data_IF_644552442236
#
_entry.id   IF_644552442236
#
_cell.length_a   1.000
_cell.length_b   1.000
_cell.length_c   1.000
_cell.angle_alpha   90.00
_cell.angle_beta   90.00
_cell.angle_gamma   90.00
#
_symmetry.space_group_name_H-M   'P 1'
#
loop_
_entity.id
_entity.type
_entity.pdbx_description
1 polymer ?
2 polymer ?
3 water ?
#
# COMPACT_ATOMS: atom_id res chain seq x y z
N UNK A 9 -21.30 13.52 5.16
CA UNK A 9 -21.53 12.18 4.63
C UNK A 9 -20.30 11.66 3.89
N UNK A 10 -19.67 12.58 3.14
CA UNK A 10 -18.50 12.24 2.34
C UNK A 10 -17.37 11.72 3.20
N UNK A 11 -17.27 12.23 4.43
CA UNK A 11 -16.23 11.76 5.34
C UNK A 11 -16.41 10.29 5.69
N UNK A 12 -17.59 9.71 5.42
CA UNK A 12 -17.80 8.28 5.65
C UNK A 12 -17.23 7.46 4.50
N UNK A 13 -17.42 7.89 3.25
CA UNK A 13 -16.90 7.12 2.13
C UNK A 13 -15.38 7.07 2.11
N UNK A 14 -14.71 8.00 2.82
CA UNK A 14 -13.25 7.99 2.88
C UNK A 14 -12.69 7.09 3.98
N UNK A 15 -13.50 6.71 4.96
CA UNK A 15 -13.06 5.73 5.95
C UNK A 15 -13.11 4.31 5.40
N UNK A 16 -13.98 4.08 4.42
CA UNK A 16 -14.02 2.80 3.73
C UNK A 16 -12.72 2.57 2.97
N UNK A 17 -12.37 3.51 2.09
CA UNK A 17 -11.13 3.39 1.34
C UNK A 17 -9.94 3.16 2.27
N UNK A 18 -9.94 3.81 3.44
CA UNK A 18 -8.77 3.71 4.30
C UNK A 18 -8.65 2.33 4.90
N UNK A 19 -9.77 1.75 5.36
CA UNK A 19 -9.74 0.34 5.74
C UNK A 19 -9.33 -0.53 4.56
N UNK A 20 -9.84 -0.22 3.36
CA UNK A 20 -9.52 -1.04 2.18
C UNK A 20 -8.05 -0.96 1.82
N UNK A 21 -7.46 0.21 1.99
CA UNK A 21 -6.03 0.39 1.72
C UNK A 21 -5.19 -0.35 2.75
N UNK A 22 -5.55 -0.25 4.04
CA UNK A 22 -4.79 -0.88 5.11
C UNK A 22 -4.88 -2.39 5.00
N UNK A 23 -6.06 -2.90 4.64
CA UNK A 23 -6.22 -4.31 4.34
C UNK A 23 -5.40 -4.74 3.12
N UNK A 24 -5.31 -3.88 2.11
CA UNK A 24 -4.47 -4.22 0.97
C UNK A 24 -3.00 -4.36 1.38
N UNK A 25 -2.52 -3.50 2.28
CA UNK A 25 -1.14 -3.64 2.76
C UNK A 25 -0.92 -4.92 3.53
N UNK A 26 -1.90 -5.31 4.35
CA UNK A 26 -1.86 -6.63 4.95
C UNK A 26 -1.85 -7.73 3.89
N UNK A 27 -2.66 -7.57 2.84
CA UNK A 27 -2.66 -8.51 1.72
C UNK A 27 -1.27 -8.64 1.12
N UNK A 28 -0.69 -7.51 0.73
CA UNK A 28 0.60 -7.52 0.05
C UNK A 28 1.70 -8.04 0.95
N UNK A 29 1.67 -7.66 2.24
CA UNK A 29 2.70 -8.11 3.14
C UNK A 29 2.66 -9.62 3.26
N UNK A 30 1.46 -10.18 3.45
CA UNK A 30 1.32 -11.62 3.52
C UNK A 30 1.88 -12.30 2.29
N UNK A 31 1.66 -11.72 1.10
CA UNK A 31 2.19 -12.33 -0.11
C UNK A 31 3.70 -12.30 -0.13
N UNK A 32 4.27 -11.16 0.28
CA UNK A 32 5.71 -11.01 0.34
C UNK A 32 6.32 -11.99 1.32
N UNK A 33 5.62 -12.27 2.42
CA UNK A 33 6.10 -13.24 3.40
C UNK A 33 6.08 -14.62 2.80
N UNK A 34 4.90 -15.03 2.32
CA UNK A 34 4.80 -16.29 1.61
C UNK A 34 5.89 -16.40 0.57
N UNK A 35 6.06 -15.37 -0.28
CA UNK A 35 7.02 -15.48 -1.38
C UNK A 35 8.46 -15.52 -0.89
N UNK A 36 8.75 -14.84 0.23
CA UNK A 36 10.09 -14.96 0.79
C UNK A 36 10.32 -16.36 1.34
N UNK A 37 9.27 -17.01 1.86
CA UNK A 37 9.40 -18.40 2.32
C UNK A 37 9.69 -19.34 1.16
N UNK A 38 9.23 -19.02 -0.05
CA UNK A 38 9.67 -19.77 -1.23
C UNK A 38 11.06 -19.34 -1.71
N UNK A 39 11.45 -18.10 -1.44
CA UNK A 39 12.71 -17.57 -1.95
C UNK A 39 13.86 -17.91 -1.01
N UNK B 13 -6.13 12.40 13.37
CA UNK B 13 -5.59 11.09 13.72
C UNK B 13 -5.63 10.17 12.52
N UNK B 14 -6.45 10.53 11.54
CA UNK B 14 -6.35 9.96 10.21
C UNK B 14 -5.14 10.49 9.46
N UNK B 15 -4.64 11.68 9.82
CA UNK B 15 -3.40 12.16 9.21
C UNK B 15 -2.17 11.55 9.84
N UNK B 16 -2.30 10.90 11.01
CA UNK B 16 -1.23 10.05 11.52
C UNK B 16 -1.31 8.63 10.98
N UNK B 17 -2.52 8.14 10.70
CA UNK B 17 -2.64 6.90 9.94
C UNK B 17 -2.16 7.09 8.51
N UNK B 18 -2.58 8.17 7.86
CA UNK B 18 -2.10 8.48 6.53
C UNK B 18 -0.58 8.38 6.45
N UNK B 19 0.12 8.85 7.48
CA UNK B 19 1.57 8.71 7.49
C UNK B 19 2.00 7.29 7.82
N UNK B 20 1.20 6.56 8.61
CA UNK B 20 1.49 5.15 8.81
C UNK B 20 1.40 4.36 7.52
N UNK B 21 0.46 4.75 6.64
CA UNK B 21 0.21 4.02 5.40
C UNK B 21 1.36 4.23 4.40
N UNK B 22 1.61 5.50 4.03
CA UNK B 22 2.80 5.84 3.25
C UNK B 22 4.04 5.14 3.78
N UNK B 23 4.18 5.06 5.10
CA UNK B 23 5.32 4.34 5.67
C UNK B 23 5.26 2.84 5.36
N UNK B 24 4.07 2.23 5.44
CA UNK B 24 3.92 0.83 5.02
C UNK B 24 4.34 0.64 3.57
N UNK B 25 3.76 1.44 2.67
CA UNK B 25 4.16 1.43 1.25
C UNK B 25 5.68 1.32 1.08
N UNK B 26 6.43 2.13 1.82
CA UNK B 26 7.89 2.08 1.69
C UNK B 26 8.45 0.77 2.20
N UNK B 27 7.97 0.32 3.36
CA UNK B 27 8.32 -1.00 3.87
C UNK B 27 8.12 -2.08 2.80
N UNK B 28 6.92 -2.16 2.25
CA UNK B 28 6.63 -3.19 1.25
C UNK B 28 7.54 -3.07 0.03
N UNK B 29 7.59 -1.88 -0.58
CA UNK B 29 8.44 -1.67 -1.74
C UNK B 29 9.88 -2.12 -1.49
N UNK B 30 10.43 -1.83 -0.29
CA UNK B 30 11.84 -2.15 -0.05
C UNK B 30 12.02 -3.65 0.14
N UNK B 31 11.01 -4.33 0.66
CA UNK B 31 11.06 -5.79 0.72
C UNK B 31 11.12 -6.38 -0.68
N UNK B 32 10.22 -5.96 -1.57
CA UNK B 32 10.26 -6.46 -2.94
C UNK B 32 11.63 -6.17 -3.56
N UNK B 33 12.08 -4.91 -3.43
CA UNK B 33 13.38 -4.49 -3.94
C UNK B 33 14.50 -5.38 -3.42
N UNK B 34 14.51 -5.65 -2.12
CA UNK B 34 15.53 -6.54 -1.57
C UNK B 34 15.40 -7.95 -2.11
N UNK B 35 14.17 -8.47 -2.18
CA UNK B 35 13.96 -9.80 -2.74
C UNK B 35 14.51 -9.88 -4.15
N UNK B 36 14.38 -8.82 -4.94
CA UNK B 36 14.92 -8.86 -6.29
C UNK B 36 16.40 -9.09 -6.27
N UNK B 37 17.11 -8.43 -5.36
CA UNK B 37 18.54 -8.68 -5.24
C UNK B 37 18.82 -10.17 -5.06
N UNK B 38 18.07 -10.84 -4.18
CA UNK B 38 18.24 -12.27 -4.01
C UNK B 38 18.14 -12.99 -5.35
N UNK B 39 17.14 -12.62 -6.14
CA UNK B 39 17.03 -13.10 -7.50
C UNK B 39 18.09 -12.47 -8.39
N UNK C 2 3.00 -23.48 -0.90
CA UNK C 2 3.34 -22.08 -1.05
C UNK C 2 2.68 -21.44 -2.25
N UNK C 3 2.84 -22.05 -3.42
CA UNK C 3 2.30 -21.41 -4.62
C UNK C 3 0.79 -21.26 -4.48
N UNK C 4 0.14 -22.23 -3.86
CA UNK C 4 -1.29 -22.09 -3.62
C UNK C 4 -1.57 -20.93 -2.69
N UNK C 5 -0.73 -20.73 -1.69
CA UNK C 5 -0.95 -19.62 -0.79
C UNK C 5 -0.71 -18.28 -1.50
N UNK C 6 0.37 -18.18 -2.24
CA UNK C 6 0.69 -16.90 -2.88
C UNK C 6 -0.43 -16.50 -3.82
N UNK C 7 -0.81 -17.42 -4.71
CA UNK C 7 -1.84 -17.09 -5.68
C UNK C 7 -3.20 -16.81 -5.01
N UNK C 8 -3.44 -17.39 -3.82
CA UNK C 8 -4.63 -16.98 -3.06
C UNK C 8 -4.52 -15.53 -2.62
N UNK C 9 -3.34 -15.13 -2.19
CA UNK C 9 -3.12 -13.76 -1.74
C UNK C 9 -3.09 -12.82 -2.92
N UNK C 10 -2.49 -13.23 -4.03
CA UNK C 10 -2.52 -12.40 -5.22
C UNK C 10 -3.97 -12.12 -5.60
N UNK C 11 -4.76 -13.17 -5.72
CA UNK C 11 -6.15 -13.01 -6.17
C UNK C 11 -6.95 -12.13 -5.22
N UNK C 12 -6.81 -12.33 -3.91
CA UNK C 12 -7.50 -11.46 -2.97
C UNK C 12 -6.99 -10.01 -3.03
N UNK C 13 -5.71 -9.82 -3.34
CA UNK C 13 -5.22 -8.46 -3.56
C UNK C 13 -5.80 -7.88 -4.84
N UNK C 14 -5.92 -8.69 -5.88
CA UNK C 14 -6.52 -8.20 -7.10
C UNK C 14 -7.95 -7.75 -6.83
N UNK C 15 -8.71 -8.56 -6.09
CA UNK C 15 -10.08 -8.17 -5.72
C UNK C 15 -10.08 -6.91 -4.85
N UNK C 16 -9.27 -6.88 -3.79
CA UNK C 16 -9.18 -5.67 -2.96
C UNK C 16 -8.74 -4.45 -3.78
N UNK C 17 -7.87 -4.63 -4.77
CA UNK C 17 -7.44 -3.49 -5.57
C UNK C 17 -8.59 -2.93 -6.41
N UNK C 18 -9.29 -3.80 -7.15
CA UNK C 18 -10.48 -3.37 -7.89
C UNK C 18 -11.49 -2.68 -6.98
N UNK C 19 -11.63 -3.16 -5.74
CA UNK C 19 -12.56 -2.56 -4.76
C UNK C 19 -12.09 -1.17 -4.34
N UNK C 20 -10.83 -1.06 -3.92
CA UNK C 20 -10.27 0.25 -3.57
C UNK C 20 -10.37 1.22 -4.75
N UNK C 21 -10.05 0.76 -5.96
CA UNK C 21 -10.08 1.67 -7.10
C UNK C 21 -11.49 2.16 -7.36
N UNK C 22 -12.46 1.27 -7.35
CA UNK C 22 -13.84 1.69 -7.54
C UNK C 22 -14.25 2.66 -6.44
N UNK C 23 -13.97 2.32 -5.18
CA UNK C 23 -14.28 3.21 -4.07
C UNK C 23 -13.64 4.58 -4.26
N UNK C 24 -12.36 4.62 -4.64
CA UNK C 24 -11.68 5.90 -4.91
C UNK C 24 -12.43 6.72 -5.93
N UNK C 25 -12.86 6.08 -7.02
CA UNK C 25 -13.57 6.78 -8.09
C UNK C 25 -14.83 7.46 -7.58
N UNK C 26 -15.80 6.68 -7.12
CA UNK C 26 -17.07 7.24 -6.70
C UNK C 26 -16.87 8.27 -5.58
N UNK C 27 -15.93 8.00 -4.69
CA UNK C 27 -15.59 8.97 -3.67
C UNK C 27 -15.23 10.31 -4.31
N UNK C 28 -14.38 10.29 -5.35
CA UNK C 28 -13.98 11.54 -5.98
C UNK C 28 -15.16 12.23 -6.66
N UNK C 29 -15.89 11.51 -7.51
CA UNK C 29 -17.05 12.12 -8.14
C UNK C 29 -18.06 12.56 -7.09
N UNK C 30 -18.39 11.69 -6.13
CA UNK C 30 -19.37 12.01 -5.09
C UNK C 30 -18.97 13.24 -4.28
N UNK C 31 -17.82 13.83 -4.58
CA UNK C 31 -17.41 15.10 -4.00
C UNK C 31 -17.44 16.24 -5.02
N UNK C 32 -16.61 16.16 -6.06
CA UNK C 32 -16.53 17.23 -7.04
C UNK C 32 -17.92 17.75 -7.35
N UNK C 33 -18.85 16.82 -7.64
CA UNK C 33 -20.23 17.17 -7.92
C UNK C 33 -20.93 17.78 -6.71
N UNK C 34 -20.50 17.42 -5.50
CA UNK C 34 -20.99 18.06 -4.27
C UNK C 34 -20.08 19.20 -3.85
N UNK D 2 21.12 -10.36 1.67
CA UNK D 2 19.90 -9.57 1.65
C UNK D 2 18.80 -10.19 2.51
N UNK D 3 18.99 -11.46 2.92
CA UNK D 3 17.92 -12.16 3.61
C UNK D 3 17.69 -11.62 5.03
N UNK D 4 18.76 -11.34 5.79
CA UNK D 4 18.58 -10.72 7.11
C UNK D 4 17.82 -9.42 7.00
N UNK D 5 18.08 -8.66 5.94
CA UNK D 5 17.38 -7.40 5.72
C UNK D 5 15.89 -7.66 5.48
N UNK D 6 15.59 -8.67 4.64
CA UNK D 6 14.20 -9.00 4.33
C UNK D 6 13.47 -9.42 5.60
N UNK D 7 14.04 -10.34 6.36
CA UNK D 7 13.48 -10.70 7.67
C UNK D 7 13.19 -9.45 8.51
N UNK D 8 14.15 -8.53 8.61
CA UNK D 8 13.93 -7.32 9.41
C UNK D 8 12.82 -6.45 8.81
N UNK D 9 12.80 -6.30 7.48
CA UNK D 9 11.76 -5.48 6.85
C UNK D 9 10.37 -6.09 7.02
N UNK D 10 10.26 -7.42 6.96
CA UNK D 10 8.98 -8.08 7.16
C UNK D 10 8.49 -7.87 8.60
N UNK D 11 9.36 -8.07 9.61
CA UNK D 11 8.98 -7.78 10.99
C UNK D 11 8.61 -6.30 11.20
N UNK D 12 9.37 -5.36 10.63
CA UNK D 12 8.96 -3.97 10.73
C UNK D 12 7.59 -3.76 10.11
N UNK D 13 7.34 -4.40 8.95
CA UNK D 13 6.05 -4.26 8.29
C UNK D 13 4.94 -4.77 9.17
N UNK D 14 5.09 -6.02 9.65
CA UNK D 14 4.13 -6.59 10.59
C UNK D 14 3.84 -5.63 11.74
N UNK D 15 4.89 -5.03 12.33
CA UNK D 15 4.66 -4.08 13.42
C UNK D 15 3.94 -2.83 12.93
N UNK D 16 4.30 -2.33 11.74
CA UNK D 16 3.61 -1.18 11.17
C UNK D 16 2.15 -1.50 10.83
N UNK D 17 1.89 -2.68 10.29
CA UNK D 17 0.52 -3.10 10.00
C UNK D 17 -0.35 -3.09 11.26
N UNK D 18 0.13 -3.74 12.32
CA UNK D 18 -0.61 -3.76 13.58
C UNK D 18 -0.86 -2.34 14.11
N UNK D 19 0.14 -1.46 14.00
CA UNK D 19 -0.05 -0.06 14.40
C UNK D 19 -1.15 0.60 13.58
N UNK D 20 -1.02 0.58 12.24
CA UNK D 20 -2.04 1.20 11.38
C UNK D 20 -3.42 0.69 11.72
N UNK D 21 -3.58 -0.62 11.94
CA UNK D 21 -4.90 -1.15 12.27
C UNK D 21 -5.38 -0.62 13.61
N UNK D 22 -4.47 -0.48 14.58
CA UNK D 22 -4.82 0.23 15.80
C UNK D 22 -5.23 1.67 15.48
N UNK D 23 -4.38 2.42 14.77
CA UNK D 23 -4.67 3.82 14.50
C UNK D 23 -5.95 3.99 13.69
N UNK D 24 -6.34 2.97 12.94
CA UNK D 24 -7.62 3.02 12.27
C UNK D 24 -8.73 2.62 13.23
N UNK D 25 -8.47 1.58 14.02
CA UNK D 25 -9.39 1.24 15.10
C UNK D 25 -9.53 2.38 16.09
N UNK D 26 -8.47 3.19 16.25
CA UNK D 26 -8.58 4.36 17.10
C UNK D 26 -9.44 5.43 16.44
N UNK D 27 -9.35 5.57 15.11
CA UNK D 27 -10.28 6.42 14.40
C UNK D 27 -11.68 5.81 14.29
N UNK D 28 -11.82 4.51 14.58
CA UNK D 28 -13.14 3.88 14.57
C UNK D 28 -13.91 4.19 15.83
N UNK D 29 -13.21 4.38 16.95
CA UNK D 29 -13.80 4.75 18.22
C UNK D 29 -14.21 6.23 18.27
N UNK D 30 -14.35 6.89 17.12
CA UNK D 30 -14.98 8.22 17.06
C UNK D 30 -16.36 8.11 16.42
N UNK E 2 10.32 -10.67 -17.20
CA UNK E 2 9.84 -10.40 -15.86
C UNK E 2 10.82 -9.55 -15.04
N UNK E 3 12.12 -9.85 -15.18
CA UNK E 3 13.16 -9.05 -14.54
C UNK E 3 13.09 -7.59 -14.96
N UNK E 4 13.10 -7.33 -16.26
CA UNK E 4 12.96 -5.95 -16.72
C UNK E 4 11.64 -5.33 -16.25
N UNK E 5 10.57 -6.14 -16.20
CA UNK E 5 9.27 -5.60 -15.82
C UNK E 5 9.23 -5.28 -14.33
N UNK E 6 9.85 -6.12 -13.49
CA UNK E 6 9.91 -5.83 -12.05
C UNK E 6 10.75 -4.59 -11.78
N UNK E 7 11.94 -4.50 -12.40
CA UNK E 7 12.78 -3.32 -12.24
C UNK E 7 12.04 -2.04 -12.59
N UNK E 8 11.16 -2.10 -13.58
CA UNK E 8 10.44 -0.90 -14.00
C UNK E 8 9.33 -0.53 -13.02
N UNK E 9 8.61 -1.54 -12.53
CA UNK E 9 7.55 -1.28 -11.55
C UNK E 9 8.13 -0.80 -10.23
N UNK E 10 9.25 -1.40 -9.78
CA UNK E 10 9.96 -0.93 -8.59
C UNK E 10 10.35 0.54 -8.75
N UNK E 11 10.77 0.92 -9.95
CA UNK E 11 11.23 2.29 -10.16
C UNK E 11 10.05 3.24 -10.28
N UNK E 12 8.97 2.79 -10.90
CA UNK E 12 7.77 3.61 -10.89
C UNK E 12 7.24 3.80 -9.47
N UNK E 13 7.39 2.77 -8.63
CA UNK E 13 6.90 2.87 -7.25
C UNK E 13 7.75 3.83 -6.45
N UNK E 14 9.09 3.68 -6.53
CA UNK E 14 9.98 4.66 -5.91
C UNK E 14 9.57 6.07 -6.28
N UNK E 15 9.37 6.34 -7.57
CA UNK E 15 8.81 7.64 -7.99
C UNK E 15 7.54 7.95 -7.22
N UNK E 16 6.57 7.03 -7.27
CA UNK E 16 5.29 7.26 -6.61
C UNK E 16 5.44 7.41 -5.11
N UNK E 17 6.43 6.74 -4.50
CA UNK E 17 6.66 6.92 -3.07
C UNK E 17 7.10 8.36 -2.77
N UNK E 18 8.19 8.79 -3.40
CA UNK E 18 8.68 10.16 -3.24
C UNK E 18 7.57 11.16 -3.48
N UNK E 19 6.73 10.95 -4.51
CA UNK E 19 5.61 11.86 -4.68
C UNK E 19 4.61 11.73 -3.53
N UNK E 20 4.29 10.50 -3.12
CA UNK E 20 3.38 10.32 -1.98
C UNK E 20 3.92 10.99 -0.73
N UNK E 21 5.23 10.95 -0.55
CA UNK E 21 5.81 11.60 0.60
C UNK E 21 5.72 13.12 0.47
N UNK E 22 6.14 13.67 -0.68
CA UNK E 22 5.96 15.10 -0.93
C UNK E 22 4.52 15.52 -0.62
N UNK E 23 3.56 14.87 -1.26
CA UNK E 23 2.15 15.22 -1.11
C UNK E 23 1.71 15.20 0.35
N UNK E 24 2.11 14.18 1.10
CA UNK E 24 1.71 14.13 2.50
C UNK E 24 2.27 15.32 3.26
N UNK E 25 3.42 15.85 2.82
CA UNK E 25 3.96 17.04 3.47
C UNK E 25 3.12 18.26 3.15
N UNK E 26 2.71 18.43 1.89
CA UNK E 26 1.83 19.54 1.56
C UNK E 26 0.51 19.44 2.32
N UNK E 27 -0.07 18.25 2.40
CA UNK E 27 -1.24 18.07 3.24
C UNK E 27 -0.95 18.50 4.66
N UNK E 28 0.18 18.03 5.22
CA UNK E 28 0.58 18.41 6.58
C UNK E 28 0.92 19.88 6.69
N UNK E 29 1.42 20.49 5.61
CA UNK E 29 1.84 21.88 5.62
C UNK E 29 0.68 22.80 5.95
N UNK E 30 -0.22 23.03 4.98
CA UNK E 30 -1.32 23.96 5.19
C UNK E 30 -2.51 23.33 5.90
N UNK E 31 -2.36 22.13 6.47
CA UNK E 31 -3.28 21.70 7.51
C UNK E 31 -2.88 22.30 8.85
N UNK E 32 -1.58 22.53 9.07
CA UNK E 32 -1.09 23.22 10.25
C UNK E 32 -1.27 24.72 10.09
N UNK E 33 -2.28 25.12 9.32
CA UNK E 33 -2.60 26.52 9.12
C UNK E 33 -4.11 26.71 9.17
N UNK F 11 -10.46 19.10 1.75
CA UNK F 11 -10.40 17.65 1.56
C UNK F 11 -9.97 17.29 0.14
N UNK F 12 -9.23 18.19 -0.53
CA UNK F 12 -8.80 17.96 -1.91
C UNK F 12 -7.43 17.30 -1.97
N UNK F 13 -6.47 17.77 -1.17
CA UNK F 13 -5.13 17.18 -1.18
C UNK F 13 -5.11 15.77 -0.59
N UNK F 14 -6.18 15.34 0.09
CA UNK F 14 -6.26 13.97 0.53
C UNK F 14 -6.59 13.03 -0.63
N UNK F 15 -7.36 13.51 -1.60
CA UNK F 15 -7.68 12.69 -2.77
C UNK F 15 -6.44 12.40 -3.59
N UNK F 16 -5.61 13.41 -3.82
CA UNK F 16 -4.38 13.19 -4.57
C UNK F 16 -3.51 12.15 -3.87
N UNK F 17 -3.48 12.18 -2.54
CA UNK F 17 -2.69 11.20 -1.80
C UNK F 17 -3.33 9.81 -1.91
N UNK F 18 -4.63 9.71 -1.60
CA UNK F 18 -5.33 8.44 -1.71
C UNK F 18 -5.12 7.81 -3.08
N UNK F 19 -5.18 8.62 -4.13
CA UNK F 19 -5.00 8.09 -5.48
C UNK F 19 -3.60 7.57 -5.69
N UNK F 20 -2.60 8.29 -5.18
CA UNK F 20 -1.23 7.84 -5.33
C UNK F 20 -0.93 6.60 -4.52
N UNK F 21 -1.61 6.42 -3.39
CA UNK F 21 -1.47 5.20 -2.58
C UNK F 21 -2.05 4.01 -3.35
N UNK F 22 -3.30 4.13 -3.79
CA UNK F 22 -3.97 3.06 -4.51
C UNK F 22 -3.22 2.74 -5.78
N UNK F 23 -2.73 3.77 -6.48
CA UNK F 23 -1.95 3.53 -7.70
C UNK F 23 -0.61 2.86 -7.40
N UNK F 24 -0.02 3.11 -6.23
CA UNK F 24 1.25 2.43 -5.94
C UNK F 24 1.03 1.02 -5.37
N UNK F 25 -0.11 0.79 -4.70
CA UNK F 25 -0.48 -0.57 -4.34
C UNK F 25 -0.73 -1.43 -5.56
N UNK F 26 -1.23 -0.84 -6.64
CA UNK F 26 -1.38 -1.61 -7.86
C UNK F 26 -0.02 -2.06 -8.40
N UNK F 27 1.01 -1.20 -8.31
CA UNK F 27 2.33 -1.56 -8.81
C UNK F 27 3.07 -2.51 -7.87
N UNK F 28 2.90 -2.36 -6.55
CA UNK F 28 3.42 -3.37 -5.65
C UNK F 28 2.83 -4.74 -5.99
N UNK F 29 1.51 -4.78 -6.16
CA UNK F 29 0.84 -6.03 -6.48
C UNK F 29 1.31 -6.58 -7.82
N UNK F 30 1.44 -5.72 -8.83
CA UNK F 30 2.00 -6.18 -10.10
C UNK F 30 3.41 -6.71 -9.91
N UNK F 31 4.27 -5.97 -9.21
CA UNK F 31 5.63 -6.46 -8.99
C UNK F 31 5.63 -7.86 -8.40
N UNK F 32 4.75 -8.10 -7.42
CA UNK F 32 4.65 -9.42 -6.77
C UNK F 32 4.20 -10.47 -7.76
N UNK F 33 3.14 -10.19 -8.51
CA UNK F 33 2.70 -11.07 -9.61
C UNK F 33 3.85 -11.47 -10.52
N UNK F 34 4.61 -10.47 -11.00
CA UNK F 34 5.70 -10.74 -11.92
C UNK F 34 6.82 -11.52 -11.23
N UNK F 35 7.14 -11.17 -9.98
CA UNK F 35 8.11 -11.94 -9.20
C UNK F 35 7.67 -13.37 -9.05
N UNK F 36 6.36 -13.60 -8.90
CA UNK F 36 5.92 -14.98 -8.78
C UNK F 36 6.28 -15.81 -10.00
N UNK F 37 6.30 -15.22 -11.21
CA UNK F 37 6.79 -16.01 -12.35
C UNK F 37 8.29 -16.29 -12.27
N UNK F 38 9.09 -15.38 -11.70
CA UNK F 38 10.49 -15.70 -11.44
C UNK F 38 10.65 -16.79 -10.39
N UNK F 39 9.69 -16.96 -9.49
CA UNK F 39 9.85 -17.95 -8.43
C UNK F 39 9.20 -19.24 -8.89
#
# INVERSE_FOLDING_TARGET
STMGAASMTLTVQARQLLSGIVQQQNNLLRAIEAQQHLL
STMGAASMTLTVQARQLLSGIVQQQNNLLRAIEAQQHLL
XYTSLIHSLIEESQNQQEKNEQELLELDKWASLWNWF
XYTSLIHSLIEESQNQQEKNEQELLELDKWASLWNWF
XYTSLIHSLIEESQNQQEKNEQELLELDKWASLWNWF
STMGAASMTLTVQARQLLSGIVQQQNNLLRAIEAQQHLL
#
